data_IF_344840516377
#
_entry.id   IF_344840516377
#
_cell.length_a   1.000
_cell.length_b   1.000
_cell.length_c   1.000
_cell.angle_alpha   90.00
_cell.angle_beta   90.00
_cell.angle_gamma   90.00
#
_symmetry.space_group_name_H-M   'P 1'
#
loop_
_entity.id
_entity.type
_entity.pdbx_description
1 polymer ?
#
# COMPACT_ATOMS: atom_id res chain seq x y z
N UNK A 1 9.33 -7.53 -8.48
CA UNK A 1 8.57 -6.84 -8.21
C UNK A 1 8.79 -5.31 -8.14
N UNK A 2 8.03 -4.37 -8.41
CA UNK A 2 8.47 -3.34 -8.16
C UNK A 2 7.88 -2.46 -6.96
N UNK A 3 8.38 -1.36 -6.29
CA UNK A 3 7.98 -0.80 -5.11
C UNK A 3 7.93 0.78 -5.65
N UNK A 4 6.68 1.62 -5.05
CA UNK A 4 6.55 2.81 -4.99
C UNK A 4 6.35 3.51 -3.41
N UNK A 5 6.97 4.66 -3.33
CA UNK A 5 7.05 5.17 -1.78
C UNK A 5 6.97 6.29 -2.08
N UNK A 6 6.39 7.34 -1.38
CA UNK A 6 6.18 8.73 -0.74
C UNK A 6 4.94 9.33 -0.75
N UNK A 7 4.68 9.69 -2.30
CA UNK A 7 3.20 10.04 -2.79
C UNK A 7 3.22 8.87 -3.15
N UNK A 8 1.37 8.80 -2.97
CA UNK A 8 0.28 7.52 -3.90
C UNK A 8 0.99 7.96 -5.44
N UNK A 9 1.10 6.79 -5.67
CA UNK A 9 0.87 6.10 -7.29
C UNK A 9 -0.88 6.19 -8.29
N UNK A 10 -0.34 7.62 -8.82
CA UNK A 10 -2.08 7.75 -9.68
C UNK A 10 -2.99 6.19 -9.90
N UNK A 11 -3.86 6.35 -10.36
CA UNK A 11 -4.30 5.35 -10.69
C UNK A 11 -4.08 4.86 -12.45
N UNK A 12 -3.97 6.10 -13.36
CA UNK A 12 -3.22 6.25 -14.57
C UNK A 12 -2.23 5.39 -14.58
N UNK A 13 -1.18 6.23 -14.07
CA UNK A 13 0.51 5.16 -13.67
C UNK A 13 0.20 4.06 -13.16
N UNK A 14 -0.33 3.49 -12.13
CA UNK A 14 -0.71 1.94 -12.10
C UNK A 14 -1.39 0.79 -13.45
N UNK A 15 -2.00 1.62 -14.15
CA UNK A 15 -2.44 1.53 -15.45
C UNK A 15 -1.44 1.07 -16.56
N UNK A 16 -0.57 2.30 -16.34
CA UNK A 16 -0.06 2.37 -17.99
C UNK A 16 1.42 1.12 -17.22
N UNK A 17 1.30 0.75 -15.87
CA UNK A 17 2.52 -0.03 -15.83
C UNK A 17 1.98 -1.21 -15.95
N UNK A 18 0.61 -1.70 -15.80
CA UNK A 18 0.09 -2.75 -16.07
C UNK A 18 -0.46 -3.09 -17.58
N UNK A 19 -0.37 -2.19 -18.31
CA UNK A 19 -0.75 -2.37 -19.96
C UNK A 19 0.73 -2.46 -20.91
N UNK A 20 1.28 -1.03 -20.35
CA UNK A 20 2.54 -0.88 -21.08
C UNK A 20 3.99 -1.48 -20.47
N UNK A 21 4.32 -1.99 -19.50
CA UNK A 21 5.34 -2.57 -18.92
C UNK A 21 5.24 -3.84 -18.53
N UNK A 22 4.48 -4.31 -17.78
CA UNK A 22 4.26 -5.92 -17.47
C UNK A 22 3.07 -6.31 -16.32
N UNK A 23 1.93 -7.01 -17.04
CA UNK A 23 0.70 -7.14 -16.24
C UNK A 23 0.62 -8.13 -15.16
N UNK A 24 1.66 -9.07 -15.44
CA UNK A 24 1.73 -9.51 -14.09
C UNK A 24 3.02 -9.22 -13.10
N UNK A 25 2.79 -8.11 -13.02
CA UNK A 25 3.88 -7.18 -12.14
C UNK A 25 3.20 -7.18 -10.54
N UNK A 26 4.22 -7.75 -9.47
CA UNK A 26 4.13 -7.18 -8.29
C UNK A 26 3.94 -6.18 -7.93
N UNK A 27 3.62 -4.92 -8.10
CA UNK A 27 3.44 -3.51 -8.03
C UNK A 27 2.75 -2.83 -6.71
N UNK A 28 3.81 -2.97 -5.68
CA UNK A 28 3.68 -2.49 -4.33
C UNK A 28 3.87 -0.97 -3.95
N UNK A 29 2.02 -0.31 -3.52
CA UNK A 29 2.44 1.03 -2.60
C UNK A 29 2.75 0.78 -1.75
N UNK A 30 3.48 1.05 -1.16
CA UNK A 30 4.52 1.09 0.25
C UNK A 30 4.71 2.87 0.97
N UNK A 31 4.49 2.62 2.29
CA UNK A 31 4.16 3.56 3.52
C UNK A 31 5.51 3.71 4.34
N UNK A 32 7.00 4.06 3.65
CA UNK A 32 8.61 3.93 4.32
C UNK A 32 7.91 5.38 5.75
N UNK A 33 8.41 5.73 6.61
CA UNK A 33 8.50 6.59 7.69
C UNK A 33 10.07 6.52 8.43
N UNK A 34 10.43 7.33 8.48
CA UNK A 34 12.12 7.51 9.07
C UNK A 34 11.08 7.44 10.53
N UNK A 35 10.85 7.71 10.90
CA UNK A 35 10.49 7.18 12.33
C UNK A 35 10.78 5.75 13.17
N UNK A 36 10.77 5.13 12.30
CA UNK A 36 10.59 3.42 12.73
C UNK A 36 11.39 2.72 11.70
N UNK A 37 12.29 3.64 10.72
CA UNK A 37 13.21 3.07 9.86
C UNK A 37 12.55 2.06 8.92
N UNK A 38 11.33 2.51 8.79
CA UNK A 38 10.57 0.91 8.31
C UNK A 38 9.05 1.47 7.77
N UNK A 39 8.05 0.69 7.68
CA UNK A 39 6.23 1.23 6.90
C UNK A 39 5.44 0.05 7.85
N UNK A 40 4.19 1.06 7.91
CA UNK A 40 3.26 0.62 8.82
C UNK A 40 2.30 -0.53 7.43
N UNK A 41 2.69 -0.01 6.17
CA UNK A 41 1.51 -0.59 5.28
C UNK A 41 2.76 -0.74 4.33
N UNK A 42 2.47 -2.40 3.44
CA UNK A 42 3.56 -3.06 2.93
C UNK A 42 2.79 -3.83 1.56
N UNK A 43 3.72 -4.29 0.93
CA UNK A 43 3.86 -5.15 -0.04
C UNK A 43 3.18 -6.57 0.31
N UNK A 44 2.26 -7.41 -0.08
CA UNK A 44 1.91 -8.97 0.20
C UNK A 44 2.40 -9.56 -1.24
N UNK A 45 3.45 -10.40 -1.27
CA UNK A 45 3.55 -10.98 -2.52
C UNK A 45 2.59 -12.47 -3.08
N UNK A 46 1.87 -12.54 -1.77
CA UNK A 46 0.48 -13.82 -2.19
C UNK A 46 -0.79 -13.13 -2.22
N UNK A 47 -0.85 -11.82 -2.27
CA UNK A 47 -1.98 -11.10 -2.21
C UNK A 47 -2.59 -10.59 -3.35
N UNK A 48 -3.48 -10.48 -3.76
CA UNK A 48 -4.04 -9.11 -4.89
C UNK A 48 -3.55 -7.46 -4.50
N UNK A 49 -2.86 -6.80 -5.66
CA UNK A 49 -2.93 -5.89 -5.71
C UNK A 49 -4.00 -5.03 -6.45
N UNK A 50 -4.42 -3.78 -5.86
CA UNK A 50 -5.32 -2.93 -6.13
C UNK A 50 -4.50 -1.36 -6.13
N UNK A 51 -5.07 -0.25 -7.45
CA UNK A 51 -4.49 0.89 -7.58
C UNK A 51 -5.49 1.76 -6.83
N UNK A 52 -4.79 2.82 -6.28
CA UNK A 52 -5.13 3.50 -5.01
C UNK A 52 -4.84 2.99 -3.59
N UNK A 53 -4.48 1.61 -3.63
CA UNK A 53 -4.29 1.00 -2.12
C UNK A 53 -2.84 0.77 -1.71
N UNK A 54 -3.20 0.79 -0.18
CA UNK A 54 -1.72 -0.17 0.40
C UNK A 54 -2.13 -1.25 0.61
N UNK A 55 -1.31 -2.18 0.03
CA UNK A 55 -1.98 -3.53 -0.25
C UNK A 55 -2.37 -4.45 1.26
N UNK A 56 -1.36 -4.69 2.05
CA UNK A 56 -1.43 -4.94 3.25
C UNK A 56 -1.12 -4.03 4.30
N UNK A 57 -1.21 -4.33 6.04
CA UNK A 57 -0.44 -3.81 6.94
C UNK A 57 0.85 -4.97 6.93
N UNK A 58 2.09 -4.24 7.70
CA UNK A 58 3.10 -5.61 8.22
C UNK A 58 2.81 -6.22 9.28
N UNK A 59 3.69 -7.34 9.06
CA UNK A 59 3.87 -8.21 9.97
C UNK A 59 4.07 -7.96 11.03
N UNK A 60 3.13 -8.00 12.43
CA UNK A 60 3.63 -7.77 13.50
C UNK A 60 3.65 -6.03 13.97
N UNK A 61 2.32 -5.39 12.80
CA UNK A 61 1.92 -4.28 13.30
C UNK A 61 0.66 -4.23 13.34
N UNK A 62 0.25 -3.68 14.82
CA UNK A 62 -0.70 -3.08 15.07
C UNK A 62 -1.53 -2.14 14.21
N UNK A 63 -1.55 -2.20 13.15
CA UNK A 63 -1.93 -0.62 12.72
C UNK A 63 -3.74 -0.58 12.46
N UNK A 64 -4.36 0.15 13.23
CA UNK A 64 -5.48 0.48 13.43
C UNK A 64 -6.11 2.20 12.89
N UNK A 65 -7.13 2.36 11.83
CA UNK A 65 -7.94 3.45 11.90
C UNK A 65 -8.62 3.71 12.70
N UNK A 66 -8.69 5.09 13.14
CA UNK A 66 -9.61 5.38 14.58
C UNK A 66 -10.58 7.21 13.76
N UNK A 67 -11.76 6.99 14.46
CA UNK A 67 -12.60 8.36 14.40
C UNK A 67 -12.25 9.03 14.71
N UNK A 68 -13.42 10.14 14.53
CA UNK A 68 -12.96 11.50 15.92
C UNK A 68 -13.46 11.61 17.23
N UNK A 69 -14.05 10.10 17.37
CA UNK A 69 -14.10 9.69 18.65
C UNK A 69 -13.13 8.55 19.51
N UNK A 70 -12.38 8.82 18.97
CA UNK A 70 -11.08 7.44 19.02
C UNK A 70 -10.89 6.00 18.75
N UNK A 71 -12.52 5.82 18.41
CA UNK A 71 -12.83 4.02 18.43
C UNK A 71 -12.14 3.78 17.34
N UNK A 72 -11.85 2.43 17.25
CA UNK A 72 -11.20 2.23 15.94
C UNK A 72 -12.11 1.58 14.76
N UNK A 73 -12.01 1.57 13.39
CA UNK A 73 -13.23 1.79 12.52
C UNK A 73 -12.34 1.17 11.51
N UNK A 74 -13.18 0.54 10.47
CA UNK A 74 -12.75 -0.84 9.27
C UNK A 74 -13.80 -0.36 7.90
N UNK A 75 -13.58 0.00 6.83
CA UNK A 75 -14.48 0.24 6.01
C UNK A 75 -15.17 1.56 5.81
N UNK A 76 -14.59 2.22 6.43
CA UNK A 76 -15.19 3.82 6.47
C UNK A 76 -14.43 4.16 5.41
#
# INVERSE_FOLDING_TARGET
SLLSTGSPLSEEGFEFIYREIKDDLQLSSISGGSDINGCFALGNPMGPVYSGELQCRGLGMKVETFDDNGKSVINE
#
